data_IF_673356783260
#
_entry.id   IF_673356783260
#
_cell.length_a   1.000
_cell.length_b   1.000
_cell.length_c   1.000
_cell.angle_alpha   90.00
_cell.angle_beta   90.00
_cell.angle_gamma   90.00
#
_symmetry.space_group_name_H-M   'P 1'
#
loop_
_entity.id
_entity.type
_entity.pdbx_description
1 polymer ?
#
# COMPACT_ATOMS: atom_id res chain seq x y z
N UNK A 1 7.21 9.93 1.73
CA UNK A 1 8.69 10.60 0.63
C UNK A 1 10.17 9.76 1.53
N UNK A 2 11.01 10.14 0.74
CA UNK A 2 12.30 9.82 1.09
C UNK A 2 13.08 11.03 0.74
N UNK A 3 14.46 11.24 1.28
CA UNK A 3 15.31 11.97 -0.12
C UNK A 3 16.77 11.88 0.47
N UNK A 4 17.86 11.30 -0.05
CA UNK A 4 19.60 11.21 0.30
C UNK A 4 19.97 12.63 0.70
N UNK A 5 19.85 13.72 -0.08
CA UNK A 5 20.45 15.17 0.03
C UNK A 5 20.46 15.95 1.05
N UNK A 6 21.05 16.75 1.48
CA UNK A 6 21.43 17.26 3.00
C UNK A 6 20.96 18.57 2.58
N UNK A 7 20.51 19.36 1.21
CA UNK A 7 20.58 20.15 0.72
C UNK A 7 19.15 21.06 0.70
N UNK A 8 18.52 20.58 1.34
CA UNK A 8 17.36 20.51 1.33
C UNK A 8 16.66 20.80 2.99
N UNK A 9 15.98 21.62 3.59
CA UNK A 9 16.09 21.88 4.91
C UNK A 9 14.70 20.95 5.22
N UNK A 10 14.38 20.40 6.77
CA UNK A 10 13.35 19.84 7.18
C UNK A 10 12.24 20.63 7.22
N UNK A 11 11.63 22.02 6.69
CA UNK A 11 11.12 22.31 7.06
C UNK A 11 10.20 22.84 5.77
N UNK A 12 10.85 23.00 4.58
CA UNK A 12 10.88 22.95 3.28
C UNK A 12 10.52 21.22 2.67
N UNK A 13 10.97 20.02 3.26
CA UNK A 13 10.42 19.24 2.65
C UNK A 13 9.69 18.92 3.44
N UNK A 14 9.06 19.25 4.16
CA UNK A 14 7.71 18.92 5.06
C UNK A 14 6.90 19.63 4.06
N UNK A 15 6.72 20.57 3.51
CA UNK A 15 5.95 21.63 2.56
C UNK A 15 5.27 20.68 1.57
N UNK A 16 6.23 19.99 0.77
CA UNK A 16 6.75 19.13 0.17
C UNK A 16 5.60 17.63 0.43
N UNK A 17 5.72 17.31 1.58
CA UNK A 17 4.77 16.31 1.58
C UNK A 17 3.58 16.55 2.44
N UNK A 18 3.34 17.56 3.04
CA UNK A 18 1.84 18.18 3.04
C UNK A 18 1.18 18.19 1.91
N UNK A 19 1.99 18.07 0.40
CA UNK A 19 1.02 18.39 -0.91
C UNK A 19 0.03 17.03 -0.80
N UNK A 20 0.46 16.18 -0.12
CA UNK A 20 -0.07 14.64 -0.47
C UNK A 20 -1.46 13.95 1.48
N UNK A 21 -1.28 15.38 2.06
CA UNK A 21 -2.10 15.03 3.27
C UNK A 21 -3.58 13.85 2.96
N UNK A 22 -4.40 14.44 2.01
CA UNK A 22 -5.23 13.49 1.46
C UNK A 22 -4.87 12.23 1.60
N UNK A 23 -3.99 12.15 1.73
CA UNK A 23 -3.49 9.96 1.60
C UNK A 23 -3.34 9.96 3.07
N UNK A 24 -3.01 10.71 4.21
CA UNK A 24 -2.71 10.34 5.19
C UNK A 24 -3.06 11.34 6.59
N UNK A 25 -4.32 11.58 6.11
CA UNK A 25 -4.82 13.24 7.24
C UNK A 25 -4.75 12.79 8.26
N UNK A 26 -4.72 12.01 9.37
CA UNK A 26 -3.96 11.19 10.49
C UNK A 26 -2.71 11.89 11.76
N UNK A 27 -1.98 11.76 10.51
CA UNK A 27 -0.63 12.31 11.20
C UNK A 27 0.36 12.55 10.33
N UNK A 28 1.56 13.65 10.65
CA UNK A 28 2.20 13.87 9.77
C UNK A 28 3.44 13.93 10.38
N UNK A 29 4.65 13.01 10.10
CA UNK A 29 6.15 13.00 10.24
C UNK A 29 6.97 13.28 9.82
N UNK A 30 8.27 14.37 9.91
CA UNK A 30 9.29 14.16 8.88
C UNK A 30 10.88 13.84 10.24
N UNK A 31 11.49 12.95 9.72
CA UNK A 31 12.66 13.19 10.67
C UNK A 31 13.94 13.17 9.81
N UNK A 32 15.03 13.61 10.55
CA UNK A 32 16.00 13.63 9.70
C UNK A 32 17.50 12.81 9.97
N UNK A 33 18.18 12.34 9.63
CA UNK A 33 18.82 11.36 10.15
C UNK A 33 20.32 11.41 9.08
N UNK A 34 21.46 10.20 9.42
CA UNK A 34 22.62 10.53 8.61
C UNK A 34 21.82 9.68 6.81
N UNK A 35 20.56 9.03 7.09
CA UNK A 35 20.07 8.65 5.50
C UNK A 35 19.78 9.90 4.49
N UNK A 36 19.85 11.53 5.03
CA UNK A 36 18.65 12.85 4.76
C UNK A 36 17.59 12.55 5.45
N UNK A 37 16.52 12.63 4.69
CA UNK A 37 14.93 12.87 5.37
C UNK A 37 14.13 12.02 5.02
N UNK A 38 13.63 11.63 5.93
CA UNK A 38 12.43 11.19 5.49
C UNK A 38 11.02 11.32 6.52
N UNK A 39 9.77 11.23 5.45
CA UNK A 39 8.69 11.46 5.48
C UNK A 39 7.23 10.88 5.53
N UNK A 40 6.65 10.47 6.17
CA UNK A 40 4.97 9.98 6.46
C UNK A 40 4.05 10.82 6.89
N UNK A 41 3.00 10.09 6.04
CA UNK A 41 1.57 11.00 6.33
C UNK A 41 0.72 9.81 6.53
N UNK A 42 0.14 9.84 7.50
CA UNK A 42 -0.50 8.32 7.98
C UNK A 42 -2.02 8.85 7.83
N UNK A 43 -2.40 7.09 7.79
CA UNK A 43 -3.89 6.80 7.84
C UNK A 43 -3.91 5.61 8.57
N UNK A 44 -4.64 5.83 9.35
CA UNK A 44 -4.47 4.35 10.71
C UNK A 44 -5.06 3.23 9.84
N UNK A 45 -5.37 2.54 9.58
CA UNK A 45 -5.75 0.87 9.08
C UNK A 45 -5.23 -0.05 10.14
N UNK A 46 -4.20 -0.37 10.57
CA UNK A 46 -3.80 -1.20 10.86
C UNK A 46 -3.02 -0.58 12.67
N UNK A 47 -3.21 -1.14 13.29
CA UNK A 47 -3.08 -0.89 15.00
C UNK A 47 -3.41 0.73 14.73
N UNK A 48 -4.76 1.29 15.51
CA UNK A 48 -4.87 2.83 15.04
C UNK A 48 -4.39 3.36 16.59
N UNK A 49 -3.72 3.33 17.17
CA UNK A 49 -2.79 4.13 18.38
C UNK A 49 -1.65 4.70 17.47
N UNK A 50 -1.27 5.85 18.44
CA UNK A 50 -0.13 6.42 18.15
C UNK A 50 1.27 6.05 17.89
N UNK A 51 1.27 4.88 18.36
CA UNK A 51 2.50 4.11 18.42
C UNK A 51 2.81 3.52 16.79
N UNK A 52 1.27 3.20 16.41
CA UNK A 52 1.36 2.60 14.76
C UNK A 52 2.37 3.97 13.75
N UNK A 53 2.32 4.95 13.91
CA UNK A 53 2.98 5.76 13.33
C UNK A 53 4.33 5.96 12.94
N UNK A 54 4.67 6.11 11.23
CA UNK A 54 6.31 5.99 11.23
C UNK A 54 7.15 7.71 11.01
N UNK A 55 7.96 7.62 10.57
CA UNK A 55 8.96 6.04 10.40
C UNK A 55 9.08 5.07 11.43
N UNK A 56 9.34 4.04 11.12
CA UNK A 56 9.77 3.18 12.69
C UNK A 56 11.07 3.19 12.55
N UNK A 57 11.12 2.85 13.55
CA UNK A 57 12.91 2.92 14.03
C UNK A 57 13.34 1.58 14.91
N UNK A 58 14.92 1.16 14.68
CA UNK A 58 15.60 0.19 15.57
C UNK A 58 16.93 0.68 15.38
N UNK A 59 17.40 1.38 16.53
CA UNK A 59 18.23 1.83 16.02
C UNK A 59 18.82 3.04 15.46
N UNK A 60 19.65 2.58 14.17
CA UNK A 60 19.83 3.97 13.56
C UNK A 60 19.38 3.55 12.14
N UNK A 61 18.70 2.47 12.36
CA UNK A 61 17.63 1.93 11.05
C UNK A 61 16.57 2.73 11.08
N UNK A 62 15.80 3.03 10.08
CA UNK A 62 14.14 3.41 9.72
C UNK A 62 13.51 2.59 8.65
N UNK A 63 12.40 2.96 9.04
CA UNK A 63 11.76 2.67 7.44
C UNK A 63 9.93 3.30 7.02
N UNK A 64 9.67 3.63 6.28
CA UNK A 64 8.17 4.28 5.76
C UNK A 64 7.48 3.20 4.78
N UNK A 65 6.24 2.90 4.80
CA UNK A 65 5.68 1.89 4.41
C UNK A 65 4.35 2.48 3.83
N UNK A 66 3.87 3.18 2.62
CA UNK A 66 2.72 2.68 2.21
C UNK A 66 1.75 1.57 1.72
N UNK A 67 1.68 0.63 2.48
CA UNK A 67 1.02 -0.26 2.23
C UNK A 67 0.48 -1.03 3.23
N UNK A 68 0.02 -2.39 3.08
CA UNK A 68 -0.74 -3.01 4.06
C UNK A 68 -0.62 -4.87 3.87
N UNK A 69 0.46 -5.15 4.34
CA UNK A 69 1.41 -6.56 4.60
C UNK A 69 -0.02 -7.61 4.82
N UNK A 70 -0.34 -8.39 4.20
CA UNK A 70 -1.36 -9.42 4.38
C UNK A 70 -0.74 -10.28 5.11
N UNK A 71 -1.81 -11.41 6.29
CA UNK A 71 -1.25 -12.20 7.48
C UNK A 71 0.30 -11.80 7.69
N UNK A 72 0.19 -10.65 8.16
CA UNK A 72 1.63 -10.32 8.85
C UNK A 72 1.44 -10.52 10.65
N UNK A 73 0.53 -10.77 11.32
CA UNK A 73 0.04 -11.50 12.28
C UNK A 73 0.83 -12.88 12.65
N UNK A 74 1.05 -13.88 11.74
CA UNK A 74 1.52 -14.80 11.43
C UNK A 74 3.14 -14.53 11.92
N UNK A 75 3.61 -13.67 10.51
CA UNK A 75 4.70 -13.57 10.51
C UNK A 75 5.31 -12.46 11.70
N UNK A 76 4.43 -11.81 12.61
CA UNK A 76 4.61 -11.17 13.96
C UNK A 76 5.19 -12.05 14.68
N UNK A 77 4.21 -13.06 14.78
CA UNK A 77 4.68 -14.24 15.86
C UNK A 77 5.96 -14.73 15.98
N UNK A 78 5.88 -15.15 14.84
CA UNK A 78 7.37 -16.09 14.47
C UNK A 78 8.38 -15.25 14.19
N UNK A 79 8.52 -13.83 14.35
CA UNK A 79 9.69 -12.50 14.34
C UNK A 79 9.82 -12.48 16.46
N UNK A 80 8.74 -12.15 16.76
CA UNK A 80 8.43 -12.35 18.31
C UNK A 80 9.30 -13.48 19.13
N UNK A 81 8.96 -14.92 18.23
CA UNK A 81 9.54 -16.14 19.46
C UNK A 81 11.04 -15.80 18.75
N UNK A 82 11.62 -14.98 17.55
CA UNK A 82 12.88 -15.19 17.20
C UNK A 82 13.02 -14.02 18.17
N UNK A 83 13.15 -13.30 18.98
CA UNK A 83 13.67 -12.43 19.98
C UNK A 83 13.04 -10.86 19.73
N UNK A 84 12.45 -10.58 18.42
CA UNK A 84 11.92 -8.91 18.29
C UNK A 84 10.79 -8.29 19.21
N UNK A 85 10.57 -6.95 19.61
CA UNK A 85 9.97 -6.62 20.32
C UNK A 85 9.39 -5.92 19.00
N UNK A 86 8.03 -5.61 19.73
CA UNK A 86 7.15 -4.94 18.71
C UNK A 86 6.43 -3.65 19.59
N UNK A 87 5.86 -2.43 19.36
CA UNK A 87 5.21 -1.61 20.52
C UNK A 87 3.89 -0.90 19.59
N UNK A 88 3.73 -1.55 18.10
CA UNK A 88 2.37 -0.87 17.76
C UNK A 88 1.61 -1.82 17.37
N UNK A 89 0.60 -1.64 16.81
CA UNK A 89 0.00 -2.82 16.13
C UNK A 89 -0.14 -2.97 14.74
N UNK A 90 0.61 -1.91 13.95
CA UNK A 90 1.07 -1.93 12.59
C UNK A 90 1.66 -2.87 12.22
N UNK A 91 0.95 -3.32 10.77
CA UNK A 91 1.83 -4.47 10.23
C UNK A 91 3.33 -4.21 9.61
N UNK A 92 3.13 -2.60 9.40
CA UNK A 92 4.33 -2.07 8.47
C UNK A 92 6.09 -2.45 9.57
N UNK A 93 5.46 -2.29 11.25
CA UNK A 93 6.45 -2.31 12.14
C UNK A 93 7.51 -3.54 11.74
N UNK A 94 7.33 -4.78 11.13
CA UNK A 94 7.71 -5.87 11.25
C UNK A 94 8.85 -5.77 9.94
N UNK A 95 8.80 -4.58 9.24
CA UNK A 95 9.96 -4.37 8.16
C UNK A 95 11.22 -4.97 8.26
N UNK A 96 11.23 -3.75 9.22
CA UNK A 96 12.64 -3.80 9.92
C UNK A 96 13.34 -5.23 10.65
N UNK A 97 12.93 -6.00 11.17
CA UNK A 97 12.64 -7.39 11.77
C UNK A 97 12.45 -8.21 10.15
N UNK A 98 11.95 -8.04 9.36
CA UNK A 98 12.09 -8.91 7.75
C UNK A 98 13.45 -8.73 7.59
N UNK A 99 13.50 -7.57 7.31
CA UNK A 99 14.92 -7.28 6.70
C UNK A 99 15.86 -7.69 7.29
N UNK A 100 16.18 -7.75 8.32
CA UNK A 100 17.17 -8.33 9.21
C UNK A 100 17.21 -10.00 9.05
N UNK A 101 16.29 -10.84 9.13
CA UNK A 101 16.14 -11.75 8.14
C UNK A 101 16.09 -12.33 7.05
N UNK A 102 15.83 -11.67 5.81
CA UNK A 102 15.87 -11.68 4.64
C UNK A 102 16.82 -11.09 3.82
N UNK A 103 17.01 -9.76 4.34
CA UNK A 103 18.13 -8.57 3.68
C UNK A 103 16.60 -8.64 2.04
N UNK A 104 17.39 -8.38 1.36
CA UNK A 104 16.60 -7.73 0.17
C UNK A 104 15.67 -9.08 -0.65
N UNK A 105 15.82 -10.27 -0.30
CA UNK A 105 15.09 -10.97 -0.67
C UNK A 105 13.50 -11.02 0.02
N UNK A 106 13.49 -10.43 1.11
CA UNK A 106 12.15 -10.15 2.05
C UNK A 106 10.67 -9.66 0.91
N UNK A 107 11.78 -8.79 -0.71
CA UNK A 107 10.39 -8.49 -1.35
C UNK A 107 9.86 -9.28 -2.38
N UNK A 108 10.62 -10.11 -2.31
CA UNK A 108 9.56 -11.79 -2.73
C UNK A 108 9.26 -12.41 -2.00
N UNK A 109 9.24 -12.19 -0.39
CA UNK A 109 8.33 -13.18 0.56
C UNK A 109 6.96 -12.33 1.14
N UNK A 110 6.94 -11.28 0.68
CA UNK A 110 6.10 -10.18 1.15
C UNK A 110 4.60 -10.48 0.66
N UNK A 111 3.57 -11.37 0.57
CA UNK A 111 2.35 -11.39 0.34
C UNK A 111 1.45 -9.59 0.75
N UNK A 112 1.65 -8.60 -0.32
CA UNK A 112 1.41 -7.40 -0.10
C UNK A 112 1.51 -6.43 -0.58
N UNK A 113 0.91 -5.40 -0.42
CA UNK A 113 0.57 -4.52 -1.63
C UNK A 113 1.40 -2.88 -0.67
N UNK A 114 2.14 -2.32 -1.47
CA UNK A 114 3.57 -1.68 -0.54
C UNK A 114 4.28 -0.87 -1.62
N UNK A 115 4.37 0.35 -1.43
CA UNK A 115 5.31 1.43 -1.85
C UNK A 115 6.81 1.78 -0.09
N UNK A 116 7.63 1.37 0.03
CA UNK A 116 8.56 1.55 1.38
C UNK A 116 9.70 2.15 0.48
N UNK A 117 10.45 2.66 1.68
CA UNK A 117 11.67 3.27 1.58
C UNK A 117 12.43 3.06 3.41
N UNK A 118 13.58 2.22 3.64
CA UNK A 118 14.66 1.71 4.31
C UNK A 118 15.46 2.18 4.37
N UNK A 119 15.86 3.13 5.09
CA UNK A 119 17.70 2.92 5.48
C UNK A 119 18.20 2.12 6.63
N UNK A 120 19.40 1.47 5.99
CA UNK A 120 20.39 0.32 6.98
C UNK A 120 21.69 0.83 7.24
N UNK A 121 21.75 1.44 8.26
CA UNK A 121 22.67 2.29 9.27
C UNK A 121 24.21 1.49 8.60
N UNK A 122 24.20 -0.34 8.98
CA UNK A 122 25.48 -0.97 8.96
C UNK A 122 26.15 -0.65 7.33
N UNK A 123 25.33 -0.53 6.92
CA UNK A 123 25.77 -0.58 5.12
C UNK A 123 25.84 1.15 4.17
N UNK A 124 25.32 1.95 5.44
CA UNK A 124 25.29 3.14 5.04
C UNK A 124 24.21 3.76 3.75
N UNK A 125 23.22 2.85 3.28
CA UNK A 125 22.36 2.74 2.78
C UNK A 125 21.25 3.04 2.37
N UNK A 126 20.46 3.76 1.52
CA UNK A 126 18.99 3.77 1.09
C UNK A 126 18.39 2.94 0.09
N UNK A 127 17.63 1.91 0.64
CA UNK A 127 16.68 1.36 -0.36
C UNK A 127 15.26 1.46 -0.29
N UNK A 128 14.60 1.27 -1.85
CA UNK A 128 13.13 1.76 -1.77
C UNK A 128 12.75 0.51 -2.69
N UNK A 129 11.20 0.44 -2.42
CA UNK A 129 10.54 -0.75 -3.41
C UNK A 129 9.13 -0.79 -3.26
N UNK A 130 8.99 -1.45 -4.30
CA UNK A 130 7.70 -1.28 -4.65
C UNK A 130 6.91 -2.82 -5.47
N UNK A 131 5.19 -2.79 -4.98
CA UNK A 131 5.19 -4.52 -4.81
C UNK A 131 5.16 -4.62 -6.36
N UNK A 132 4.28 -6.07 -6.28
CA UNK A 132 4.96 -6.69 -7.39
C UNK A 132 4.05 -6.05 -9.05
N UNK A 133 3.60 -5.91 -8.41
CA UNK A 133 2.22 -5.15 -9.61
C UNK A 133 1.65 -3.80 -9.66
N UNK A 134 2.86 -3.01 -8.51
CA UNK A 134 2.44 -1.54 -8.23
C UNK A 134 1.16 -1.04 -7.57
N UNK A 135 0.39 -1.54 -7.00
CA UNK A 135 -0.70 -0.93 -6.38
C UNK A 135 -0.64 0.34 -5.74
N UNK A 136 0.39 -0.06 -4.66
CA UNK A 136 1.02 1.55 -4.47
C UNK A 136 1.43 2.26 -5.07
N UNK A 137 1.37 3.37 -5.28
CA UNK A 137 2.33 3.98 -6.29
C UNK A 137 3.29 4.37 -5.56
N UNK A 138 4.92 4.44 -6.17
CA UNK A 138 5.83 5.71 -6.11
C UNK A 138 6.35 6.04 -7.34
N UNK A 139 7.39 7.09 -7.09
CA UNK A 139 7.99 7.69 -8.08
C UNK A 139 9.36 8.25 -7.57
N UNK A 140 10.39 8.24 -8.56
CA UNK A 140 11.63 9.03 -7.85
C UNK A 140 11.78 10.16 -8.83
N UNK A 141 12.98 10.65 -8.61
CA UNK A 141 13.50 12.28 -9.33
C UNK A 141 14.41 12.70 -8.35
N UNK A 142 15.48 12.97 -9.04
CA UNK A 142 16.85 13.70 -8.35
C UNK A 142 16.86 15.27 -8.35
N UNK A 143 16.96 15.47 -6.96
CA UNK A 143 17.32 17.37 -6.50
C UNK A 143 17.59 18.08 -7.54
N UNK A 144 17.35 18.75 -7.89
CA UNK A 144 17.52 20.19 -8.86
C UNK A 144 18.98 20.65 -8.59
N UNK A 145 19.78 20.71 -7.41
CA UNK A 145 20.90 21.19 -6.59
C UNK A 145 21.76 20.59 -6.16
N UNK A 146 21.46 19.41 -6.23
CA UNK A 146 22.53 18.31 -5.70
C UNK A 146 22.98 17.17 -6.06
N UNK A 147 21.72 16.89 -7.10
CA UNK A 147 21.49 15.73 -7.88
C UNK A 147 21.35 14.39 -7.18
N UNK A 148 21.05 14.36 -5.72
CA UNK A 148 20.25 13.19 -4.66
C UNK A 148 19.23 12.71 -4.99
N UNK A 149 19.23 11.87 -4.82
CA UNK A 149 17.65 11.07 -5.27
C UNK A 149 16.83 11.03 -4.63
N UNK A 150 15.29 11.48 -4.50
CA UNK A 150 14.23 11.39 -4.13
C UNK A 150 13.23 10.48 -4.31
N UNK A 151 12.36 9.95 -3.43
CA UNK A 151 11.28 9.33 -3.51
C UNK A 151 9.85 9.52 -3.03
N UNK A 152 8.73 9.58 -3.34
CA UNK A 152 7.62 10.04 -3.16
C UNK A 152 6.34 8.96 -3.71
N UNK A 153 5.46 8.71 -2.78
CA UNK A 153 4.02 8.34 -3.42
C UNK A 153 3.35 9.01 -4.52
N UNK A 154 3.40 10.09 -4.95
CA UNK A 154 2.89 10.96 -5.56
C UNK A 154 3.89 11.80 -6.50
N UNK A 155 3.39 12.02 -8.09
CA UNK A 155 4.57 13.53 -8.66
C UNK A 155 4.28 14.76 -7.93
N UNK A 156 3.40 15.06 -7.16
CA UNK A 156 2.83 16.04 -7.21
C UNK A 156 4.14 16.42 -5.85
N UNK A 157 4.88 15.97 -4.89
CA UNK A 157 5.79 15.45 -3.74
C UNK A 157 6.73 16.15 -4.44
N UNK A 158 7.17 15.89 -5.36
CA UNK A 158 8.45 16.17 -6.54
C UNK A 158 8.91 17.22 -7.12
N UNK A 159 7.58 17.38 -7.79
CA UNK A 159 7.40 18.51 -8.53
C UNK A 159 8.15 20.11 -8.21
N UNK A 160 8.72 20.96 -8.66
CA UNK A 160 9.40 21.97 -8.22
C UNK A 160 10.77 22.13 -7.86
N UNK A 161 11.29 20.81 -7.07
CA UNK A 161 12.37 21.03 -6.67
C UNK A 161 12.95 19.19 -7.21
N UNK A 162 12.86 18.57 -7.59
CA UNK A 162 12.68 17.71 -8.55
C UNK A 162 13.06 17.80 -9.88
N UNK A 163 14.20 17.08 -10.57
CA UNK A 163 13.89 17.03 -12.16
C UNK A 163 14.09 15.01 -12.51
N UNK A 164 14.01 15.14 -13.79
CA UNK A 164 14.24 13.75 -14.23
C UNK A 164 13.37 12.74 -13.30
N UNK A 165 11.61 12.95 -13.29
CA UNK A 165 10.56 12.65 -12.61
C UNK A 165 10.14 11.42 -13.32
N UNK A 166 10.20 10.03 -12.40
CA UNK A 166 10.00 8.68 -13.04
C UNK A 166 8.92 7.87 -12.24
N UNK A 167 8.23 6.96 -12.68
CA UNK A 167 7.31 6.28 -11.86
C UNK A 167 8.03 5.48 -11.95
N UNK A 168 7.83 4.72 -10.32
CA UNK A 168 9.30 3.66 -9.70
C UNK A 168 8.60 2.37 -10.14
N UNK A 169 9.73 1.67 -10.74
CA UNK A 169 9.33 0.06 -11.99
C UNK A 169 8.79 -1.03 -10.44
N UNK A 170 7.79 -1.44 -11.34
CA UNK A 170 6.96 -2.43 -10.26
C UNK A 170 7.79 -3.83 -10.24
N UNK A 171 7.31 -4.53 -8.90
CA UNK A 171 7.97 -5.61 -8.56
C UNK A 171 9.58 -5.29 -8.13
N UNK A 172 9.78 -4.18 -8.36
CA UNK A 172 11.50 -3.73 -7.93
C UNK A 172 11.46 -3.45 -6.70
N UNK A 173 13.18 -2.88 -6.42
CA UNK A 173 14.10 -2.27 -5.43
C UNK A 173 15.01 -1.48 -5.91
N UNK A 174 15.02 -0.03 -5.42
CA UNK A 174 16.21 0.52 -5.75
C UNK A 174 17.39 0.24 -4.63
N UNK A 175 18.55 0.18 -4.63
CA UNK A 175 19.65 -0.27 -3.84
C UNK A 175 21.10 -0.30 -4.79
N UNK A 176 21.70 0.65 -4.08
CA UNK A 176 23.22 1.21 -4.26
C UNK A 176 23.43 1.51 -5.52
N UNK A 177 22.38 2.43 -6.31
CA UNK A 177 22.16 3.42 -7.25
C UNK A 177 21.94 2.69 -8.31
N UNK A 178 21.00 1.23 -8.18
CA UNK A 178 20.52 0.00 -9.49
C UNK A 178 18.77 0.21 -9.36
N UNK A 179 17.98 -0.11 -9.90
CA UNK A 179 16.42 -0.82 -9.59
C UNK A 179 17.12 -2.33 -10.19
N UNK A 180 16.71 -3.15 -9.29
CA UNK A 180 16.48 -4.68 -9.17
C UNK A 180 15.15 -5.11 -9.12
N UNK A 181 14.82 -5.94 -10.23
CA UNK A 181 13.65 -6.20 -10.35
C UNK A 181 13.58 -7.70 -9.62
N UNK A 182 12.57 -7.69 -8.56
CA UNK A 182 12.44 -8.94 -7.69
C UNK A 182 11.57 -9.66 -8.20
N UNK A 183 10.68 -9.41 -8.77
CA UNK A 183 9.24 -10.12 -9.01
C UNK A 183 8.84 -9.77 -10.27
N UNK A 184 8.23 -11.05 -11.78
CA UNK A 184 7.91 -10.38 -12.58
C UNK A 184 6.31 -11.65 -13.02
N UNK A 185 5.00 -11.11 -12.18
CA UNK A 185 4.12 -11.82 -12.61
C UNK A 185 3.45 -12.32 -13.50
N UNK A 186 4.39 -11.71 -15.11
CA UNK A 186 4.17 -12.41 -16.26
C UNK A 186 5.20 -13.21 -16.68
N UNK A 187 5.96 -13.64 -15.84
CA UNK A 187 7.46 -14.61 -16.18
C UNK A 187 6.53 -15.99 -15.72
N UNK A 188 6.03 -16.30 -16.38
CA UNK A 188 5.09 -17.92 -15.83
C UNK A 188 5.77 -19.04 -16.77
N UNK A 189 6.47 -20.35 -15.87
CA UNK A 189 7.26 -21.17 -16.57
C UNK A 189 6.89 -22.12 -17.01
N UNK A 190 5.34 -22.55 -17.05
CA UNK A 190 4.77 -22.90 -17.82
C UNK A 190 2.97 -22.74 -18.22
N UNK A 191 2.30 -23.09 -19.37
CA UNK A 191 1.11 -22.88 -19.31
C UNK A 191 0.22 -23.68 -18.59
N UNK A 192 -0.90 -23.29 -18.06
CA UNK A 192 -1.49 -24.02 -17.37
C UNK A 192 -2.14 -25.38 -18.00
N UNK A 193 -1.52 -26.36 -17.48
CA UNK A 193 -2.19 -28.06 -18.08
C UNK A 193 -3.34 -28.74 -17.63
N UNK A 194 -3.83 -27.98 -16.61
CA UNK A 194 -4.96 -28.87 -15.70
C UNK A 194 -6.42 -28.94 -16.44
N UNK A 195 -7.23 -29.99 -15.56
CA UNK A 195 -8.76 -29.91 -16.79
C UNK A 195 -9.55 -28.73 -16.13
N UNK A 196 -10.41 -27.82 -16.88
CA UNK A 196 -11.62 -27.27 -16.88
C UNK A 196 -12.12 -27.54 -15.11
N UNK A 197 -12.37 -28.18 -14.58
CA UNK A 197 -12.76 -28.13 -13.37
C UNK A 197 -11.68 -28.33 -12.30
N UNK A 198 -10.34 -28.45 -12.15
CA UNK A 198 -9.55 -28.53 -11.63
C UNK A 198 -9.17 -26.14 -11.65
N UNK A 199 -9.12 -25.70 -13.00
CA UNK A 199 -8.77 -24.91 -13.51
C UNK A 199 -10.00 -23.55 -12.67
N UNK A 200 -10.97 -24.00 -12.57
CA UNK A 200 -12.20 -23.50 -12.11
C UNK A 200 -12.05 -23.52 -11.04
N UNK A 201 -11.96 -24.50 -10.32
CA UNK A 201 -11.98 -24.70 -8.47
C UNK A 201 -10.50 -23.72 -8.31
N UNK A 202 -9.31 -24.04 -8.77
CA UNK A 202 -8.40 -22.75 -8.69
C UNK A 202 -8.56 -21.47 -8.38
N UNK A 203 -9.18 -20.92 -9.51
CA UNK A 203 -8.95 -19.71 -9.67
C UNK A 203 -10.06 -19.31 -8.57
N UNK A 204 -11.81 -20.02 -8.30
CA UNK A 204 -12.66 -19.88 -6.99
C UNK A 204 -11.71 -19.54 -5.85
N UNK A 205 -10.89 -20.80 -5.30
CA UNK A 205 -10.42 -21.01 -4.30
C UNK A 205 -9.22 -19.45 -4.11
N UNK A 206 -8.61 -19.72 -4.80
CA UNK A 206 -7.56 -18.34 -5.18
C UNK A 206 -7.91 -17.22 -5.07
N UNK A 207 -9.36 -16.80 -5.38
CA UNK A 207 -10.06 -15.48 -5.68
C UNK A 207 -10.65 -15.16 -3.83
N UNK A 208 -11.05 -16.41 -3.50
CA UNK A 208 -11.39 -16.38 -1.98
C UNK A 208 -10.25 -16.13 -1.04
N UNK A 209 -9.50 -16.86 -1.21
CA UNK A 209 -8.04 -16.67 0.03
C UNK A 209 -7.70 -14.82 -0.40
N UNK A 210 -7.69 -14.54 -1.75
CA UNK A 210 -7.29 -13.48 -2.13
C UNK A 210 -8.34 -12.34 -1.27
N UNK A 211 -9.51 -12.12 -1.35
CA UNK A 211 -10.43 -11.32 -0.33
C UNK A 211 -10.12 -11.61 0.74
N UNK A 212 -10.63 -12.53 0.97
CA UNK A 212 -10.32 -13.07 2.59
C UNK A 212 -8.86 -12.70 3.23
N UNK A 213 -7.68 -12.36 3.12
CA UNK A 213 -6.42 -12.05 3.07
C UNK A 213 -6.74 -10.40 3.91
N UNK A 214 -7.43 -9.65 2.89
CA UNK A 214 -8.17 -8.33 2.95
C UNK A 214 -9.32 -7.97 3.54
N UNK A 215 -9.23 -8.90 4.44
CA UNK A 215 -10.25 -8.50 5.43
C UNK A 215 -9.84 -8.58 7.13
N UNK A 216 -8.25 -8.46 7.08
CA UNK A 216 -8.01 -8.20 8.16
C UNK A 216 -7.78 -6.82 8.23
N UNK A 217 -8.25 -5.97 8.61
CA UNK A 217 -8.03 -4.17 9.22
C UNK A 217 -8.82 -3.95 10.96
N UNK A 218 -8.54 -3.09 10.96
CA UNK A 218 -8.49 -2.81 12.59
C UNK A 218 -9.62 -1.57 12.79
N UNK A 219 -9.72 -0.98 10.91
CA UNK A 219 -10.50 0.07 10.97
C UNK A 219 -11.45 -0.70 10.23
N UNK A 220 -13.22 0.07 10.36
CA UNK A 220 -14.49 -0.79 9.60
C UNK A 220 -13.82 -0.50 7.93
N UNK A 221 -14.49 -1.53 7.37
CA UNK A 221 -14.11 -2.12 6.14
C UNK A 221 -15.37 -1.20 5.37
N UNK A 222 -15.45 -0.82 4.56
CA UNK A 222 -16.24 -0.79 3.24
C UNK A 222 -15.90 -0.92 1.98
N UNK A 223 -16.90 -1.89 0.66
CA UNK A 223 -17.06 -2.06 0.03
C UNK A 223 -17.52 -1.19 -1.25
N UNK A 224 -16.85 -1.17 -2.45
CA UNK A 224 -17.43 -0.46 -3.66
C UNK A 224 -18.30 -1.51 -4.21
N UNK A 225 -19.39 -1.40 -4.44
CA UNK A 225 -20.34 -2.28 -5.36
C UNK A 225 -21.11 -1.16 -6.74
N UNK A 226 -20.64 -1.69 -7.57
CA UNK A 226 -20.75 -1.34 -9.10
C UNK A 226 -22.29 -1.98 -9.67
N UNK A 227 -22.45 -3.19 -9.05
CA UNK A 227 -23.09 -4.17 -9.94
C UNK A 227 -22.78 -5.04 -11.05
N UNK A 228 -21.25 -4.91 -11.21
CA UNK A 228 -20.98 -5.36 -12.11
C UNK A 228 -20.20 -7.14 -12.14
N UNK A 229 -19.57 -8.00 -12.25
CA UNK A 229 -19.64 -9.17 -11.91
C UNK A 229 -18.14 -8.86 -10.69
N UNK A 230 -17.57 -8.41 -10.97
CA UNK A 230 -16.01 -8.59 -10.18
C UNK A 230 -16.21 -7.71 -8.86
N UNK A 231 -16.92 -6.70 -9.00
CA UNK A 231 -17.57 -6.22 -7.49
C UNK A 231 -18.30 -6.89 -6.67
N UNK A 232 -19.85 -7.80 -7.42
CA UNK A 232 -20.30 -8.23 -6.76
C UNK A 232 -19.85 -9.57 -6.03
N UNK A 233 -19.20 -10.56 -6.76
CA UNK A 233 -17.85 -11.36 -6.31
C UNK A 233 -17.38 -11.06 -5.20
N UNK A 234 -16.50 -10.00 -5.08
CA UNK A 234 -16.05 -9.41 -3.91
C UNK A 234 -16.90 -9.02 -2.68
N UNK A 235 -17.88 -8.83 -3.02
CA UNK A 235 -18.79 -8.29 -1.80
C UNK A 235 -19.09 -9.42 -1.08
N UNK A 236 -19.64 -10.52 -1.96
CA UNK A 236 -20.76 -11.59 -1.81
C UNK A 236 -19.05 -12.25 -1.18
N UNK A 237 -17.91 -12.58 -1.81
CA UNK A 237 -17.16 -13.21 -0.50
C UNK A 237 -17.15 -12.49 0.56
N UNK A 238 -16.77 -11.33 0.90
CA UNK A 238 -16.48 -10.46 1.93
C UNK A 238 -17.70 -10.92 2.71
N UNK A 239 -19.01 -10.32 2.38
CA UNK A 239 -20.25 -11.02 3.75
C UNK A 239 -20.43 -12.02 3.70
N UNK A 240 -19.69 -13.20 2.97
CA UNK A 240 -20.03 -14.79 3.63
C UNK A 240 -18.56 -14.94 4.54
N UNK A 241 -17.62 -14.50 4.46
CA UNK A 241 -16.31 -14.54 5.28
C UNK A 241 -16.90 -13.91 6.39
N UNK A 242 -17.15 -12.63 6.56
CA UNK A 242 -17.45 -12.04 7.58
C UNK A 242 -18.74 -12.51 8.42
N UNK A 243 -19.37 -12.96 7.96
CA UNK A 243 -20.64 -13.46 8.90
C UNK A 243 -21.66 -12.21 8.97
N UNK A 244 -21.58 -11.15 8.79
CA UNK A 244 -22.37 -9.78 8.89
C UNK A 244 -22.72 -9.17 7.99
N UNK A 245 -23.74 -8.60 7.95
CA UNK A 245 -23.69 -7.30 7.28
C UNK A 245 -22.54 -6.32 6.61
N UNK A 246 -22.60 -6.33 5.34
CA UNK A 246 -20.92 -5.60 4.78
C UNK A 246 -21.99 -4.31 4.52
N UNK A 247 -20.76 -2.78 4.56
CA UNK A 247 -21.41 -1.59 3.85
C UNK A 247 -20.95 -1.91 2.50
N UNK A 248 -21.34 -1.49 1.86
CA UNK A 248 -21.79 -1.47 0.17
C UNK A 248 -21.40 -0.05 -0.26
N UNK A 249 -20.91 0.98 -1.12
CA UNK A 249 -20.87 1.86 -1.87
C UNK A 249 -21.01 1.92 -3.20
N UNK A 250 -22.20 2.48 -3.60
CA UNK A 250 -22.14 2.66 -5.35
C UNK A 250 -22.35 4.49 -5.57
N UNK A 251 -22.10 4.72 -6.61
CA UNK A 251 -21.85 5.82 -7.32
C UNK A 251 -22.32 5.82 -8.51
N UNK A 252 -23.02 6.88 -9.13
CA UNK A 252 -24.01 7.10 -10.62
C UNK A 252 -24.25 8.48 -10.75
N UNK A 253 -24.15 8.90 -12.10
CA UNK A 253 -25.00 10.01 -12.82
C UNK A 253 -26.34 10.19 -12.62
N UNK A 254 -26.64 11.40 -11.94
CA UNK A 254 -28.37 11.32 -12.17
C UNK A 254 -29.54 11.28 -12.72
N UNK A 255 -29.10 11.16 -13.98
CA UNK A 255 -29.49 11.15 -15.70
C UNK A 255 -29.80 9.76 -15.99
N UNK A 256 -28.41 8.76 -15.62
CA UNK A 256 -28.39 7.17 -16.40
C UNK A 256 -27.40 6.87 -15.31
N UNK A 257 -28.27 6.44 -14.31
CA UNK A 257 -27.98 5.47 -13.17
C UNK A 257 -27.74 4.05 -13.39
N UNK A 258 -27.34 3.31 -14.90
CA UNK A 258 -27.53 2.03 -14.58
C UNK A 258 -27.09 1.02 -13.75
N UNK A 259 -26.01 1.55 -13.08
CA UNK A 259 -24.73 0.79 -12.14
C UNK A 259 -25.65 0.89 -10.69
N UNK A 260 -26.38 1.95 -10.81
CA UNK A 260 -26.69 1.79 -8.91
C UNK A 260 -27.62 0.39 -9.16
N UNK A 261 -28.51 0.05 -10.43
CA UNK A 261 -29.64 -0.73 -10.35
C UNK A 261 -29.09 -1.63 -9.91
N UNK A 262 -28.01 -2.14 -10.75
CA UNK A 262 -27.65 -3.64 -10.58
C UNK A 262 -26.99 -3.83 -9.03
N UNK A 263 -26.16 -2.45 -8.64
CA UNK A 263 -25.73 -2.61 -7.31
C UNK A 263 -26.61 -2.59 -6.15
N UNK A 264 -27.50 -2.46 -6.33
CA UNK A 264 -29.18 -2.65 -5.46
C UNK A 264 -29.08 -3.61 -5.62
N UNK A 265 -29.44 -4.51 -6.67
CA UNK A 265 -30.04 -5.85 -6.66
C UNK A 265 -28.88 -6.76 -5.80
N UNK A 266 -27.58 -6.68 -6.36
CA UNK A 266 -27.03 -7.06 -5.18
C UNK A 266 -26.77 -7.22 -4.05
N UNK A 267 -26.83 -5.92 -3.75
CA UNK A 267 -26.70 -4.99 -1.97
C UNK A 267 -28.23 -5.60 -1.33
N UNK A 268 -29.47 -5.91 -1.95
CA UNK A 268 -30.36 -6.97 -1.34
C UNK A 268 -30.18 -8.08 -1.42
N UNK A 269 -29.48 -8.48 -2.65
CA UNK A 269 -29.45 -10.46 -2.67
C UNK A 269 -28.57 -10.41 -1.04
N UNK A 270 -27.00 -9.73 -0.87
CA UNK A 270 -26.23 -9.48 0.09
C UNK A 270 -26.73 -9.09 1.24
N UNK A 271 -27.92 -8.90 1.76
CA UNK A 271 -28.26 -7.91 2.58
C UNK A 271 -27.47 -6.90 3.05
N UNK A 272 -26.33 -6.37 2.20
CA UNK A 272 -25.69 -5.40 3.01
C UNK A 272 -26.20 -4.23 3.01
N UNK A 273 -25.25 -3.04 4.43
CA UNK A 273 -25.78 -1.73 4.35
C UNK A 273 -25.52 -0.80 3.20
N UNK A 274 -26.41 -0.71 2.48
CA UNK A 274 -26.13 -0.12 0.82
C UNK A 274 -26.13 1.50 0.74
N UNK A 275 -25.32 2.07 0.27
CA UNK A 275 -25.23 3.55 -0.12
C UNK A 275 -25.11 3.70 -1.12
N UNK A 276 -25.99 4.97 -1.52
CA UNK A 276 -25.99 4.94 -3.47
C UNK A 276 -25.65 6.67 -3.03
N UNK A 277 -23.95 6.94 -4.03
CA UNK A 277 -24.46 8.40 -4.14
C UNK A 277 -24.15 9.27 -5.33
N UNK A 278 -25.46 10.10 -5.69
CA UNK A 278 -25.77 10.11 -6.68
C UNK A 278 -25.28 11.73 -7.13
N UNK A 279 -24.50 11.51 -8.56
CA UNK A 279 -23.50 12.83 -8.30
C UNK A 279 -24.02 13.43 -9.82
N UNK A 280 -24.09 14.37 -10.04
CA UNK A 280 -24.84 15.73 -10.85
C UNK A 280 -23.46 16.06 -11.92
N UNK A 281 -23.85 16.40 -13.26
CA UNK A 281 -22.99 16.99 -14.22
C UNK A 281 -21.77 17.82 -13.52
N UNK A 282 -22.54 19.25 -12.55
CA UNK A 282 -21.83 20.25 -12.46
C UNK A 282 -20.61 19.50 -10.86
N UNK A 283 -21.03 18.33 -10.17
CA UNK A 283 -20.38 17.88 -9.53
C UNK A 283 -18.95 17.35 -10.17
N UNK A 284 -19.33 16.81 -11.26
CA UNK A 284 -17.71 16.28 -11.91
C UNK A 284 -17.19 17.07 -12.58
N UNK A 285 -17.69 18.43 -13.64
CA UNK A 285 -17.28 19.20 -14.26
C UNK A 285 -16.59 20.47 -13.31
N UNK A 286 -17.10 20.99 -12.82
CA UNK A 286 -16.92 22.29 -11.61
C UNK A 286 -17.57 23.64 -12.02
#
# INVERSE_FOLDING_TARGET
MGYTGRDLPAAEFRKYLLRTVSRGPDDQRVIEGPFGLMGFGRLAIMGLTPDGMQPFTRGADCVVCNGELYGFRFEKAILQRAGYKFRSGSDCEILLPLYYEYGLDMFRRLDAEFALILYDSRKDRLIAARDPIGIRPLFYGYSKSSHKIAFASELQNLVGWCEDIRPFPIGSYYCDGRFVRYEDIADVPAPCADGMEDVLQNIREKLIAGVEKRLDADAPLGFLLSGGLDSSLVCAIAARKLGRPIRTFAIGMDTDAIDLKYARQTAEYLGSEHHEVIITREDVIG
#
